data_IF_697862139660
#
_entry.id   IF_697862139660
#
_cell.length_a   1.000
_cell.length_b   1.000
_cell.length_c   1.000
_cell.angle_alpha   90.00
_cell.angle_beta   90.00
_cell.angle_gamma   90.00
#
_symmetry.space_group_name_H-M   'P 1'
#
loop_
_entity.id
_entity.type
_entity.pdbx_description
1 polymer ?
#
# COMPACT_ATOMS: atom_id res chain seq x y z
N UNK A 1 -15.74 16.02 -26.02
CA UNK A 1 -15.25 16.34 -24.25
C UNK A 1 -14.37 17.89 -24.96
N UNK A 2 -15.26 18.66 -23.84
CA UNK A 2 -14.51 20.06 -24.04
C UNK A 2 -13.72 20.39 -23.26
N UNK A 3 -12.14 20.85 -23.39
CA UNK A 3 -11.42 20.82 -22.51
C UNK A 3 -11.46 21.11 -20.98
N UNK A 4 -12.58 22.08 -20.63
CA UNK A 4 -13.05 22.25 -19.02
C UNK A 4 -13.53 20.57 -18.39
N UNK A 5 -14.37 19.87 -19.01
CA UNK A 5 -14.75 18.29 -18.45
C UNK A 5 -13.61 17.46 -18.97
N UNK A 6 -12.35 17.97 -19.61
CA UNK A 6 -11.13 16.92 -19.86
C UNK A 6 -10.29 17.45 -18.30
N UNK A 7 -10.06 18.95 -17.47
CA UNK A 7 -9.79 19.51 -16.69
C UNK A 7 -10.35 18.53 -15.73
N UNK A 8 -11.90 18.85 -15.37
CA UNK A 8 -12.38 18.79 -14.53
C UNK A 8 -12.50 16.96 -13.67
N UNK A 9 -12.41 16.25 -14.71
CA UNK A 9 -12.15 14.53 -14.74
C UNK A 9 -11.07 14.34 -13.82
N UNK A 10 -9.83 14.81 -14.71
CA UNK A 10 -8.11 14.58 -14.33
C UNK A 10 -8.39 15.30 -12.56
N UNK A 11 -8.55 16.39 -12.21
CA UNK A 11 -8.91 16.89 -10.69
C UNK A 11 -9.42 15.84 -9.85
N UNK A 12 -10.75 15.35 -10.35
CA UNK A 12 -11.10 14.72 -9.63
C UNK A 12 -10.59 13.14 -9.20
N UNK A 13 -10.05 12.53 -10.58
CA UNK A 13 -8.69 11.43 -10.34
C UNK A 13 -7.82 11.62 -9.51
N UNK A 14 -7.44 12.66 -9.43
CA UNK A 14 -5.94 13.21 -8.05
C UNK A 14 -6.55 12.72 -7.31
N UNK A 15 -8.19 13.79 -7.08
CA UNK A 15 -8.28 14.05 -5.48
C UNK A 15 -8.72 12.19 -4.88
N UNK A 16 -9.57 11.23 -6.00
CA UNK A 16 -9.63 10.49 -6.13
C UNK A 16 -8.45 9.25 -5.24
N UNK A 17 -7.15 9.35 -6.16
CA UNK A 17 -5.83 8.61 -5.70
C UNK A 17 -5.10 9.52 -4.47
N UNK A 18 -5.20 10.71 -4.38
CA UNK A 18 -4.62 11.31 -3.32
C UNK A 18 -5.45 10.94 -1.79
N UNK A 19 -6.91 10.58 -1.66
CA UNK A 19 -7.43 9.97 -0.30
C UNK A 19 -7.80 8.99 -0.59
N UNK A 20 -6.88 8.09 -1.71
CA UNK A 20 -6.95 6.01 -1.85
C UNK A 20 -5.57 6.17 -0.91
N UNK A 21 -4.63 7.09 -1.48
CA UNK A 21 -3.21 7.05 -0.74
C UNK A 21 -3.16 6.91 0.98
N UNK A 22 -3.88 8.16 1.60
CA UNK A 22 -3.69 8.47 2.63
C UNK A 22 -5.13 7.38 3.59
N UNK A 23 -5.92 6.98 2.80
CA UNK A 23 -6.45 6.03 3.40
C UNK A 23 -5.61 4.43 3.77
N UNK A 24 -4.56 4.37 2.38
CA UNK A 24 -4.10 2.91 2.51
C UNK A 24 -2.96 3.68 3.51
N UNK A 25 -2.04 4.53 3.96
CA UNK A 25 -1.10 4.95 4.97
C UNK A 25 -1.91 4.59 6.17
N UNK A 26 -3.52 5.13 6.29
CA UNK A 26 -4.13 5.08 7.66
C UNK A 26 -4.00 3.27 8.25
N UNK A 27 -4.36 2.36 6.79
CA UNK A 27 -4.42 1.24 7.09
C UNK A 27 -3.35 0.79 7.75
N UNK A 28 -2.18 1.45 7.61
CA UNK A 28 -0.63 0.78 7.68
C UNK A 28 -0.27 1.55 8.69
N UNK A 29 -0.91 2.88 10.17
CA UNK A 29 -0.86 3.45 10.79
C UNK A 29 0.35 3.22 11.74
N UNK A 30 0.29 1.66 12.34
CA UNK A 30 1.18 1.17 13.14
C UNK A 30 2.27 0.50 12.68
N UNK A 31 3.47 0.49 13.12
CA UNK A 31 5.09 0.88 12.70
C UNK A 31 5.34 -0.75 12.10
N UNK A 32 4.54 -1.69 13.51
CA UNK A 32 5.04 -3.38 13.19
C UNK A 32 4.15 -3.80 11.93
N UNK A 33 3.02 -3.18 11.75
CA UNK A 33 2.15 -3.79 9.74
C UNK A 33 3.33 -3.05 8.62
N UNK A 34 3.73 -1.89 9.15
CA UNK A 34 4.44 -1.41 7.89
C UNK A 34 5.95 -2.11 7.79
N UNK A 35 6.55 -2.68 9.05
CA UNK A 35 7.69 -3.83 9.58
C UNK A 35 7.19 -4.90 8.03
N UNK A 36 6.12 -5.35 9.01
CA UNK A 36 5.90 -6.65 8.04
C UNK A 36 5.26 -6.62 6.99
N UNK A 37 4.98 -5.38 5.97
CA UNK A 37 4.87 -4.76 4.65
C UNK A 37 6.27 -5.05 3.87
N UNK A 38 7.02 -4.24 4.78
CA UNK A 38 8.10 -3.97 4.17
C UNK A 38 9.18 -5.25 4.21
N UNK A 39 9.19 -6.27 5.22
CA UNK A 39 9.61 -7.84 5.16
C UNK A 39 9.24 -8.21 3.94
N UNK A 40 7.58 -8.53 4.00
CA UNK A 40 7.11 -8.98 2.78
C UNK A 40 8.09 -8.29 1.49
N UNK A 41 8.01 -7.00 1.14
CA UNK A 41 8.28 -6.60 -0.10
C UNK A 41 10.05 -6.99 -1.12
N UNK A 42 10.70 -7.16 0.60
CA UNK A 42 11.63 -7.93 0.15
C UNK A 42 12.24 -9.46 0.20
N UNK A 43 11.05 -9.97 0.60
CA UNK A 43 11.10 -11.52 0.38
C UNK A 43 10.82 -11.70 -1.14
N UNK A 44 9.44 -10.57 -1.51
CA UNK A 44 9.32 -10.54 -3.12
C UNK A 44 10.44 -10.25 -3.89
N UNK A 45 11.17 -9.05 -3.29
CA UNK A 45 12.14 -9.43 -4.72
C UNK A 45 13.18 -9.79 -4.50
N UNK A 46 13.57 -10.67 -3.24
CA UNK A 46 14.34 -11.61 -3.43
C UNK A 46 13.84 -12.52 -4.28
N UNK A 47 12.57 -13.34 -4.60
CA UNK A 47 12.13 -14.68 -5.12
C UNK A 47 12.59 -13.67 -6.52
N UNK A 48 11.82 -12.91 -6.98
CA UNK A 48 12.49 -12.10 -8.30
C UNK A 48 13.79 -12.32 -8.73
N UNK A 49 14.68 -11.76 -7.72
CA UNK A 49 16.09 -12.08 -8.11
C UNK A 49 16.89 -13.22 -8.59
N UNK A 50 15.80 -14.21 -7.91
CA UNK A 50 16.22 -15.46 -8.33
C UNK A 50 15.94 -16.29 -9.18
N UNK A 51 14.98 -15.47 -9.43
CA UNK A 51 14.31 -16.08 -10.98
C UNK A 51 14.72 -15.31 -11.95
N UNK A 52 15.28 -14.17 -11.76
CA UNK A 52 16.08 -13.26 -12.83
C UNK A 52 17.57 -13.78 -12.72
N UNK A 53 18.54 -14.47 -11.84
CA UNK A 53 19.47 -15.44 -11.74
C UNK A 53 19.16 -16.65 -11.96
N UNK A 54 18.24 -17.18 -12.97
CA UNK A 54 18.42 -18.37 -13.49
C UNK A 54 18.12 -19.47 -12.22
N UNK A 55 17.76 -19.28 -11.01
CA UNK A 55 17.65 -20.36 -9.95
C UNK A 55 15.95 -21.24 -10.43
N UNK A 56 14.89 -20.64 -11.38
CA UNK A 56 13.84 -20.95 -12.04
C UNK A 56 12.70 -20.54 -11.17
N UNK A 57 11.94 -20.71 -12.10
CA UNK A 57 10.42 -19.79 -12.43
C UNK A 57 9.67 -19.94 -11.36
N UNK A 58 9.59 -20.83 -10.41
CA UNK A 58 8.68 -20.64 -9.28
C UNK A 58 9.15 -19.61 -8.15
N UNK A 59 10.73 -19.32 -7.74
CA UNK A 59 11.03 -17.94 -7.23
C UNK A 59 9.77 -16.87 -6.77
N UNK A 60 9.64 -16.33 -8.44
CA UNK A 60 9.10 -15.36 -8.26
C UNK A 60 7.48 -15.66 -7.66
N UNK A 61 6.90 -16.35 -8.06
CA UNK A 61 5.65 -16.76 -7.69
C UNK A 61 5.32 -17.28 -5.79
N UNK A 62 6.15 -17.35 -5.37
CA UNK A 62 6.85 -18.04 -4.00
C UNK A 62 6.92 -16.93 -3.30
N UNK A 63 7.97 -16.31 -3.62
CA UNK A 63 8.40 -14.67 -2.70
C UNK A 63 6.73 -13.92 -2.66
N UNK A 64 6.40 -13.79 -3.47
CA UNK A 64 5.03 -13.31 -3.53
C UNK A 64 3.82 -13.56 -2.87
N UNK A 65 3.56 -14.62 -2.86
CA UNK A 65 3.08 -15.92 -1.73
C UNK A 65 3.49 -15.58 -0.85
N UNK A 66 4.90 -15.69 0.13
CA UNK A 66 5.26 -15.25 0.93
C UNK A 66 5.46 -14.02 1.45
N UNK A 67 5.49 -13.29 0.82
CA UNK A 67 5.14 -11.59 0.66
C UNK A 67 3.95 -11.14 1.01
N UNK A 68 3.10 -11.97 0.84
CA UNK A 68 1.42 -11.69 1.11
C UNK A 68 1.06 -12.18 2.58
N UNK A 69 2.11 -13.69 2.75
CA UNK A 69 1.66 -14.14 4.29
C UNK A 69 1.78 -13.01 5.52
N UNK A 70 3.55 -12.18 5.31
CA UNK A 70 3.90 -11.47 6.03
C UNK A 70 2.91 -9.68 6.16
N UNK A 71 2.34 -9.82 4.77
CA UNK A 71 1.41 -8.51 4.81
C UNK A 71 -0.21 -8.90 5.51
N UNK A 72 -0.68 -9.84 5.35
CA UNK A 72 -1.34 -10.31 5.69
C UNK A 72 -1.36 -10.57 7.37
N UNK A 73 0.00 -10.61 7.75
CA UNK A 73 -0.21 -11.20 9.05
C UNK A 73 0.09 -9.70 9.74
N UNK A 74 0.66 -8.78 9.32
CA UNK A 74 0.60 -7.53 9.81
C UNK A 74 -0.93 -7.00 9.86
N UNK A 75 -1.77 -6.91 9.25
CA UNK A 75 -3.32 -7.12 9.10
C UNK A 75 -4.23 -7.16 10.24
N UNK A 76 -3.92 -8.65 9.90
CA UNK A 76 -4.95 -9.50 11.24
C UNK A 76 -4.16 -9.01 12.32
N UNK A 77 -3.10 -9.26 12.61
CA UNK A 77 -2.75 -9.63 13.91
C UNK A 77 -1.91 -8.15 14.37
N UNK A 78 -1.71 -7.36 14.08
CA UNK A 78 -1.26 -6.17 14.48
C UNK A 78 -2.28 -5.34 14.22
N UNK A 79 -2.93 -4.60 13.66
CA UNK A 79 -3.77 -3.68 12.64
C UNK A 79 -5.37 -3.84 13.17
N UNK A 80 -5.44 -5.45 13.12
CA UNK A 80 -6.80 -6.12 13.13
C UNK A 80 -8.02 -5.21 12.28
N UNK A 81 -7.31 -5.00 11.24
CA UNK A 81 -8.15 -4.71 10.05
C UNK A 81 -8.05 -5.61 9.15
N UNK A 82 -8.90 -5.44 8.28
CA UNK A 82 -9.21 -5.92 6.94
C UNK A 82 -8.11 -5.13 5.66
N UNK A 83 -7.21 -6.09 5.01
CA UNK A 83 -6.53 -5.69 3.84
C UNK A 83 -7.26 -4.82 2.76
N UNK A 84 -6.65 -3.91 2.45
CA UNK A 84 -7.28 -2.87 1.35
C UNK A 84 -7.51 -4.25 -0.35
N UNK A 85 -6.59 -4.86 -0.19
CA UNK A 85 -6.32 -5.62 -1.21
C UNK A 85 -7.42 -6.15 -1.78
N UNK A 86 -8.36 -6.92 -1.01
CA UNK A 86 -9.97 -7.66 -1.21
C UNK A 86 -10.86 -6.80 -1.85
N UNK A 87 -10.59 -5.19 -1.31
CA UNK A 87 -11.85 -4.48 -2.34
C UNK A 87 -11.37 -3.79 -3.81
N UNK A 88 -9.67 -3.63 -3.46
CA UNK A 88 -9.17 -3.09 -4.94
C UNK A 88 -7.88 -3.79 -4.77
N UNK A 89 -7.59 -4.84 -5.44
CA UNK A 89 -5.90 -5.60 -5.55
C UNK A 89 -4.95 -5.03 -6.18
N UNK A 90 -5.76 -4.25 -7.47
CA UNK A 90 -4.40 -3.35 -8.46
C UNK A 90 -4.12 -2.13 -7.38
N UNK A 91 -5.15 -1.17 -7.13
CA UNK A 91 -4.85 -0.18 -6.46
C UNK A 91 -3.72 -0.52 -4.74
N UNK A 92 -4.44 -1.05 -4.33
CA UNK A 92 -3.46 -1.68 -2.74
C UNK A 92 -2.23 -2.50 -3.16
N UNK A 93 -1.83 -3.12 -4.62
CA UNK A 93 -0.64 -3.33 -4.57
C UNK A 93 0.28 -2.54 -5.45
N UNK A 94 0.01 -1.56 -5.85
CA UNK A 94 0.31 -0.22 -6.45
C UNK A 94 1.04 0.56 -5.13
N UNK A 95 -0.12 0.77 -3.95
CA UNK A 95 0.13 1.77 -2.83
C UNK A 95 1.15 0.59 -1.59
N UNK A 96 1.19 -0.36 -2.18
CA UNK A 96 2.23 -0.93 -1.00
C UNK A 96 3.82 -0.92 -1.55
N UNK A 97 3.77 -0.84 -3.02
CA UNK A 97 5.36 -0.34 -3.55
C UNK A 97 5.30 1.05 -3.02
N UNK A 98 4.61 1.88 -3.43
CA UNK A 98 4.63 3.22 -3.00
C UNK A 98 4.91 3.53 -1.49
N UNK A 99 4.25 2.53 -0.59
CA UNK A 99 4.70 2.45 0.83
C UNK A 99 5.88 2.11 1.29
N UNK A 100 6.64 1.25 0.78
CA UNK A 100 7.93 0.41 0.26
C UNK A 100 8.88 1.22 0.19
N UNK A 101 8.77 2.65 -1.03
CA UNK A 101 9.69 3.06 -1.43
C UNK A 101 9.34 4.39 -0.55
N UNK A 102 8.26 4.80 -0.17
CA UNK A 102 8.10 5.90 1.33
C UNK A 102 8.56 5.63 2.17
N UNK A 103 8.69 4.71 2.78
CA UNK A 103 9.27 4.44 4.02
C UNK A 103 10.53 4.26 3.74
N UNK A 104 11.42 4.67 2.81
CA UNK A 104 12.86 4.55 2.47
C UNK A 104 13.66 6.05 2.66
N UNK A 105 13.00 6.59 1.74
CA UNK A 105 13.16 7.94 1.23
C UNK A 105 12.26 9.09 2.72
N UNK A 106 11.21 8.64 2.94
CA UNK A 106 10.43 9.97 3.83
C UNK A 106 10.05 9.57 5.55
N UNK A 107 9.20 10.07 6.01
CA UNK A 107 9.33 10.27 7.08
C UNK A 107 7.43 9.84 7.06
N UNK A 108 7.20 8.10 7.66
CA UNK A 108 5.47 8.39 7.02
C UNK A 108 4.94 8.85 8.54
N UNK A 109 6.03 8.44 9.91
CA UNK A 109 5.21 9.19 11.29
C UNK A 109 4.60 10.63 10.99
N UNK A 110 5.38 11.49 10.41
CA UNK A 110 5.49 12.90 9.88
C UNK A 110 4.02 12.97 8.83
N UNK A 111 4.01 12.43 8.26
CA UNK A 111 2.96 12.09 7.25
C UNK A 111 1.46 11.61 7.56
N UNK A 112 1.73 10.95 8.96
CA UNK A 112 0.87 10.14 9.40
C UNK A 112 0.07 11.42 10.77
N UNK A 113 0.78 11.84 11.51
CA UNK A 113 0.60 12.86 12.29
C UNK A 113 -0.26 14.14 11.42
N UNK A 114 0.09 14.50 10.48
CA UNK A 114 -0.17 15.53 9.01
C UNK A 114 -1.86 15.00 9.34
N UNK A 115 -2.18 13.41 8.55
CA UNK A 115 -3.38 13.66 8.64
C UNK A 115 -4.29 13.25 9.72
N UNK A 116 -3.55 12.70 11.15
CA UNK A 116 -4.65 12.78 12.05
C UNK A 116 -4.94 14.18 12.64
N UNK A 117 -4.21 15.08 12.84
CA UNK A 117 -4.39 16.73 12.40
C UNK A 117 -5.28 17.13 12.02
N UNK A 118 -5.82 16.25 10.49
CA UNK A 118 -6.87 16.99 9.68
C UNK A 118 -8.29 16.50 10.08
N UNK A 119 -8.17 15.36 11.21
CA UNK A 119 -9.49 15.04 11.62
C UNK A 119 -10.46 14.83 10.69
N UNK A 120 -9.90 14.37 9.64
CA UNK A 120 -10.63 13.35 8.28
C UNK A 120 -11.51 12.54 8.62
N UNK A 121 -12.62 12.03 8.41
CA UNK A 121 -13.55 10.96 8.97
C UNK A 121 -13.26 9.61 8.51
N UNK A 122 -12.20 8.96 8.78
CA UNK A 122 -11.68 8.09 8.68
C UNK A 122 -12.95 6.63 8.18
N UNK A 123 -14.36 6.97 8.67
CA UNK A 123 -14.97 5.50 8.35
C UNK A 123 -15.36 6.20 6.65
N UNK A 124 -15.36 7.74 6.54
CA UNK A 124 -15.16 7.40 4.80
C UNK A 124 -14.24 7.22 4.18
N UNK A 125 -12.39 6.77 4.98
CA UNK A 125 -11.65 6.69 4.16
C UNK A 125 -11.79 5.51 3.78
N UNK A 126 -12.19 4.58 4.76
CA UNK A 126 -12.37 3.11 4.48
C UNK A 126 -13.34 2.60 3.81
N UNK A 127 -14.37 3.57 3.57
CA UNK A 127 -15.43 2.84 2.26
C UNK A 127 -15.15 3.27 1.39
N UNK A 128 -13.80 3.80 0.61
CA UNK A 128 -13.17 3.67 -0.90
C UNK A 128 -12.55 2.53 -0.94
#
# INVERSE_FOLDING_TARGET
>A
MQLAEKKSLFVSLVDESVAYWHCYLWHHRHPRTRLLHRIGSYVSLLGLGLLLAGQGWYFAPLGIAVGYMFAFAGHYIVEKNRPLTFKDPIRAGICNWVLFFYEIFFDVEAKLRTLESLKLNTDQMSSI
#
